data_IF_191385360313
#
_entry.id   IF_191385360313
#
_cell.length_a   1.000
_cell.length_b   1.000
_cell.length_c   1.000
_cell.angle_alpha   90.00
_cell.angle_beta   90.00
_cell.angle_gamma   90.00
#
_symmetry.space_group_name_H-M   'P 1'
#
loop_
_entity.id
_entity.type
_entity.pdbx_description
1 polymer ?
#
# COMPACT_ATOMS: atom_id res chain seq x y z
N UNK A 1 -8.34 -13.07 0.20
CA UNK A 1 -9.03 -13.87 -0.53
C UNK A 1 -8.26 -15.27 -1.27
N UNK A 2 -6.99 -14.44 -1.33
CA UNK A 2 -6.05 -15.74 -2.15
C UNK A 2 -6.09 -17.32 -1.78
N UNK A 3 -5.87 -17.05 0.12
CA UNK A 3 -5.57 -18.44 0.48
C UNK A 3 -6.63 -19.75 0.51
N UNK A 4 -7.67 -18.93 0.40
CA UNK A 4 -8.93 -20.25 -0.03
C UNK A 4 -9.22 -20.53 -2.09
N UNK A 5 -8.33 -19.47 -2.40
CA UNK A 5 -8.83 -19.82 -3.69
C UNK A 5 -7.42 -20.77 -3.98
N UNK A 6 -6.24 -21.04 -3.09
CA UNK A 6 -5.00 -21.35 -3.76
C UNK A 6 -5.34 -22.73 -2.83
N UNK A 7 -6.16 -23.21 -1.74
CA UNK A 7 -6.76 -24.59 -1.10
C UNK A 7 -7.97 -25.33 -2.34
N UNK A 8 -8.50 -24.85 -3.04
CA UNK A 8 -9.32 -25.06 -3.79
C UNK A 8 -8.49 -25.64 -5.38
N UNK A 9 -7.53 -24.68 -6.01
CA UNK A 9 -6.55 -25.28 -6.99
C UNK A 9 -5.95 -26.34 -6.27
N UNK A 10 -4.82 -26.75 -5.12
CA UNK A 10 -4.76 -27.09 -4.34
C UNK A 10 -5.38 -28.39 -4.94
N UNK A 11 -6.77 -28.93 -4.23
CA UNK A 11 -7.57 -29.29 -4.05
C UNK A 11 -7.87 -30.64 -5.54
N UNK A 12 -7.84 -29.84 -6.69
CA UNK A 12 -8.34 -29.96 -8.22
C UNK A 12 -6.97 -30.34 -8.85
N UNK A 13 -5.89 -30.15 -8.68
CA UNK A 13 -4.52 -30.50 -9.04
C UNK A 13 -3.57 -31.55 -8.69
N UNK A 14 -4.44 -31.94 -7.24
CA UNK A 14 -4.02 -32.95 -6.12
C UNK A 14 -3.59 -34.63 -7.23
N UNK A 15 -4.73 -34.74 -7.88
CA UNK A 15 -4.53 -36.19 -9.16
C UNK A 15 -3.36 -35.91 -10.52
N UNK A 16 -3.26 -34.78 -10.32
CA UNK A 16 -2.25 -34.39 -11.63
C UNK A 16 -0.98 -34.55 -11.55
N UNK A 17 -0.67 -34.41 -10.15
CA UNK A 17 1.76 -34.47 -9.55
C UNK A 17 1.63 -36.00 -9.00
N UNK A 18 2.04 -36.59 -10.23
CA UNK A 18 2.51 -38.36 -9.65
C UNK A 18 4.03 -38.54 -8.58
N UNK A 19 3.73 -38.98 -7.47
CA UNK A 19 4.14 -38.88 -6.14
C UNK A 19 4.14 -37.78 -5.08
N UNK A 20 4.23 -38.17 -3.86
CA UNK A 20 3.94 -37.76 -2.69
C UNK A 20 4.95 -36.63 -2.52
N UNK A 21 6.05 -37.05 -3.15
CA UNK A 21 7.55 -35.93 -3.03
C UNK A 21 7.06 -34.70 -3.84
N UNK A 22 6.52 -34.60 -4.85
CA UNK A 22 6.26 -33.56 -5.89
C UNK A 22 5.52 -32.57 -5.31
N UNK A 23 4.34 -33.17 -4.65
CA UNK A 23 3.45 -32.90 -3.81
C UNK A 23 3.83 -31.94 -2.94
N UNK A 24 4.04 -32.57 -2.08
CA UNK A 24 5.42 -31.83 -0.72
C UNK A 24 6.06 -30.58 -1.00
N UNK A 25 6.65 -30.80 -2.18
CA UNK A 25 7.72 -29.39 -2.54
C UNK A 25 6.63 -28.18 -3.06
N UNK A 26 5.77 -28.86 -3.84
CA UNK A 26 4.75 -27.63 -4.24
C UNK A 26 4.35 -26.81 -3.02
N UNK A 27 3.59 -27.76 -2.13
CA UNK A 27 3.07 -27.40 -0.76
C UNK A 27 3.89 -26.77 -0.04
N UNK A 28 5.00 -27.21 0.09
CA UNK A 28 6.58 -26.60 0.98
C UNK A 28 7.05 -25.43 0.06
N UNK A 29 7.21 -24.81 -1.09
CA UNK A 29 7.60 -23.73 -1.86
C UNK A 29 6.73 -23.05 -1.56
N UNK A 30 5.41 -23.03 -1.54
CA UNK A 30 3.98 -22.37 -1.49
C UNK A 30 3.96 -21.81 -0.56
N UNK A 31 4.41 -22.74 0.46
CA UNK A 31 4.24 -21.57 2.02
C UNK A 31 4.86 -21.18 2.61
N UNK A 32 6.51 -21.22 2.06
CA UNK A 32 7.61 -20.61 2.48
C UNK A 32 7.74 -18.88 1.38
N UNK A 33 7.26 -18.78 0.18
CA UNK A 33 6.81 -17.94 -0.76
C UNK A 33 6.09 -17.09 0.02
N UNK A 34 4.38 -18.14 0.62
CA UNK A 34 3.54 -17.02 1.29
C UNK A 34 4.48 -16.25 2.48
N UNK A 35 4.99 -17.33 3.18
CA UNK A 35 5.27 -16.72 4.31
C UNK A 35 6.67 -15.42 4.44
N UNK A 36 7.43 -15.33 3.23
CA UNK A 36 8.24 -14.72 3.30
C UNK A 36 7.41 -13.17 2.06
N UNK A 37 6.51 -13.61 1.39
CA UNK A 37 5.59 -12.31 1.13
C UNK A 37 5.06 -11.22 2.12
N UNK A 38 4.27 -12.32 2.85
CA UNK A 38 3.47 -11.84 4.17
C UNK A 38 4.82 -11.25 5.21
N UNK A 39 5.70 -11.43 5.03
CA UNK A 39 6.73 -10.73 5.89
C UNK A 39 6.85 -9.41 5.62
N UNK A 40 7.38 -9.43 3.93
CA UNK A 40 7.58 -8.33 3.15
C UNK A 40 6.51 -7.13 3.38
N UNK A 41 5.30 -8.05 2.98
CA UNK A 41 4.44 -6.42 3.23
C UNK A 41 3.86 -6.19 4.52
N UNK A 42 4.35 -7.00 5.47
CA UNK A 42 4.14 -6.41 7.11
C UNK A 42 4.75 -5.62 7.68
N UNK A 43 6.35 -5.71 6.86
CA UNK A 43 7.88 -5.13 7.95
C UNK A 43 7.54 -3.80 6.96
N UNK A 44 7.08 -3.73 5.58
CA UNK A 44 7.36 -2.44 4.97
C UNK A 44 8.84 -2.22 4.95
N UNK A 45 9.73 -3.12 5.09
CA UNK A 45 11.55 -2.52 4.99
C UNK A 45 12.12 -2.28 4.10
N UNK A 46 11.27 -2.71 2.71
CA UNK A 46 11.97 -2.49 0.94
C UNK A 46 11.18 -0.91 0.92
N UNK A 47 10.46 0.37 1.59
CA UNK A 47 9.65 0.89 1.02
C UNK A 47 10.61 2.53 1.36
N UNK A 48 10.89 2.82 0.66
CA UNK A 48 11.93 4.17 0.73
C UNK A 48 10.86 5.39 0.50
N UNK A 49 11.75 6.73 0.44
CA UNK A 49 11.27 8.20 0.61
C UNK A 49 10.46 8.13 -0.75
N UNK A 50 11.07 7.74 -1.81
CA UNK A 50 10.94 7.84 -3.27
C UNK A 50 9.81 7.35 -3.28
N UNK A 51 10.09 5.60 -3.93
CA UNK A 51 9.25 4.79 -3.66
C UNK A 51 7.99 4.71 -2.72
N UNK A 52 7.55 5.11 -1.32
CA UNK A 52 6.54 5.96 -0.59
C UNK A 52 5.61 7.17 -1.67
N UNK A 53 6.45 8.06 -1.81
CA UNK A 53 5.95 9.35 -3.06
C UNK A 53 5.47 8.82 -4.06
N UNK A 54 6.06 7.58 -4.73
CA UNK A 54 5.50 7.44 -6.38
C UNK A 54 4.01 6.44 -5.80
N UNK A 55 3.89 5.88 -5.46
CA UNK A 55 2.99 5.06 -4.40
C UNK A 55 1.58 5.86 -3.90
N UNK A 56 1.81 6.94 -3.66
CA UNK A 56 0.65 7.91 -2.64
C UNK A 56 0.88 8.72 -3.71
N UNK A 57 1.11 9.02 -4.81
CA UNK A 57 0.44 10.12 -5.97
C UNK A 57 -0.71 9.50 -6.72
N UNK A 58 -0.60 8.10 -6.85
CA UNK A 58 -1.98 7.13 -7.86
C UNK A 58 -3.15 7.32 -6.52
N UNK A 59 -2.35 6.91 -5.13
CA UNK A 59 -3.49 6.59 -4.13
C UNK A 59 -4.53 8.19 -4.04
N UNK A 60 -3.51 9.59 -3.69
CA UNK A 60 -3.96 10.49 -3.98
C UNK A 60 -5.26 11.07 -4.99
N UNK A 61 -4.77 10.42 -6.25
CA UNK A 61 -5.55 11.09 -7.21
C UNK A 61 -6.88 10.24 -7.15
N UNK A 62 -6.48 8.91 -7.10
CA UNK A 62 -8.37 7.95 -6.55
C UNK A 62 -8.69 8.63 -5.52
N UNK A 63 -8.72 9.52 -4.55
CA UNK A 63 -9.27 10.51 -3.58
C UNK A 63 -10.10 11.38 -4.43
N UNK A 64 -9.27 12.33 -4.99
CA UNK A 64 -9.15 13.49 -5.88
C UNK A 64 -10.74 12.59 -6.63
N UNK A 65 -10.23 12.32 -7.79
CA UNK A 65 -11.42 11.53 -8.97
C UNK A 65 -12.83 11.11 -8.06
N UNK A 66 -12.77 10.39 -7.01
CA UNK A 66 -13.66 10.13 -5.81
C UNK A 66 -14.71 11.34 -5.43
N UNK A 67 -13.65 12.10 -5.24
CA UNK A 67 -14.89 13.30 -4.38
C UNK A 67 -15.27 14.34 -5.55
N UNK A 68 -14.62 14.38 -6.59
CA UNK A 68 -15.08 14.91 -7.72
C UNK A 68 -16.36 14.13 -8.63
N UNK A 69 -16.62 12.64 -8.55
CA UNK A 69 -18.02 12.08 -8.80
C UNK A 69 -18.53 11.70 -7.97
N UNK A 70 -18.36 11.41 -6.70
CA UNK A 70 -19.58 11.61 -5.82
C UNK A 70 -20.61 11.98 -5.75
N UNK A 71 -21.83 11.25 -6.10
CA UNK A 71 -23.22 12.26 -6.02
C UNK A 71 -23.73 12.52 -4.66
N UNK A 72 -22.72 14.19 -3.91
CA UNK A 72 -23.34 14.16 -2.91
C UNK A 72 -24.31 15.25 -2.71
N UNK A 73 -25.00 15.12 -1.92
CA UNK A 73 -26.30 16.36 -1.46
C UNK A 73 -26.42 16.98 -0.27
N UNK A 74 -25.33 16.74 0.80
CA UNK A 74 -25.21 17.54 1.23
C UNK A 74 -24.46 18.57 1.88
N UNK A 75 -24.69 19.85 1.68
CA UNK A 75 -23.84 21.00 1.63
C UNK A 75 -22.57 20.78 2.64
N UNK A 76 -22.70 20.33 4.12
CA UNK A 76 -21.63 19.94 4.82
C UNK A 76 -20.25 19.08 4.34
N UNK A 77 -21.25 17.58 3.45
CA UNK A 77 -19.85 16.53 3.01
C UNK A 77 -19.41 17.36 1.57
N UNK A 78 -19.64 17.93 1.00
CA UNK A 78 -19.71 18.93 -0.66
C UNK A 78 -18.45 19.35 0.43
N UNK A 79 -18.61 20.72 1.30
CA UNK A 79 -17.35 21.25 1.57
C UNK A 79 -16.26 20.16 1.94
N UNK A 80 -16.43 19.21 2.80
CA UNK A 80 -15.45 18.04 3.39
C UNK A 80 -14.78 17.88 1.72
N UNK A 81 -15.18 16.96 1.03
CA UNK A 81 -14.57 16.34 -0.10
C UNK A 81 -13.80 17.50 -0.89
N UNK A 82 -14.68 19.28 -1.14
CA UNK A 82 -13.72 19.93 -1.54
C UNK A 82 -12.53 20.35 -0.58
N UNK A 83 -12.13 20.00 0.36
CA UNK A 83 -11.52 20.11 1.18
C UNK A 83 -10.13 19.20 1.12
N UNK A 84 -10.54 17.82 1.20
CA UNK A 84 -10.33 16.73 0.58
C UNK A 84 -9.24 16.71 -0.75
N UNK A 85 -9.90 17.34 -1.73
CA UNK A 85 -9.10 17.67 -2.78
C UNK A 85 -7.96 18.92 -3.26
N UNK A 86 -8.45 19.99 -2.60
CA UNK A 86 -7.29 20.89 -2.67
C UNK A 86 -6.47 20.59 -1.89
N UNK A 87 -6.41 19.64 -0.30
CA UNK A 87 -5.18 18.80 0.52
C UNK A 87 -4.45 17.83 -0.49
N UNK A 88 -5.44 17.23 -0.83
CA UNK A 88 -4.74 16.22 -1.89
C UNK A 88 -4.00 16.59 -3.76
N UNK A 89 -4.31 17.71 -3.89
CA UNK A 89 -3.76 18.62 -5.48
C UNK A 89 -2.06 19.08 -4.51
N UNK A 90 -2.48 19.58 -3.41
CA UNK A 90 -1.63 20.00 -2.72
C UNK A 90 0.00 19.32 -2.54
N UNK A 91 -0.47 17.90 -1.60
CA UNK A 91 0.39 17.15 -1.63
C UNK A 91 1.02 15.79 -2.46
N UNK A 92 0.32 16.53 -3.70
CA UNK A 92 0.48 15.79 -4.90
C UNK A 92 1.24 16.65 -5.92
N UNK A 93 1.69 17.62 -5.40
CA UNK A 93 2.61 19.16 -6.00
C UNK A 93 3.97 18.90 -5.22
N UNK A 94 3.92 18.72 -3.96
CA UNK A 94 4.71 18.63 -2.84
C UNK A 94 5.99 17.40 -2.87
N UNK A 95 4.89 16.08 -3.46
CA UNK A 95 5.74 14.92 -3.17
C UNK A 95 6.49 14.97 -4.93
N UNK A 96 6.13 15.59 -5.70
CA UNK A 96 6.34 15.95 -7.45
C UNK A 96 7.95 16.51 -6.87
N UNK A 97 7.91 17.78 -6.42
CA UNK A 97 8.90 18.37 -5.93
C UNK A 97 10.51 17.60 -4.99
N UNK A 98 9.58 16.79 -4.40
CA UNK A 98 10.60 16.14 -3.47
C UNK A 98 10.97 15.26 -4.09
N UNK A 99 10.53 14.40 -4.76
CA UNK A 99 10.63 13.28 -5.69
C UNK A 99 12.01 14.13 -6.69
N UNK A 100 11.84 14.85 -7.11
CA UNK A 100 13.27 15.73 -8.12
C UNK A 100 14.26 15.96 -7.56
N UNK A 101 14.13 16.02 -6.37
CA UNK A 101 14.97 16.59 -5.16
C UNK A 101 15.90 15.58 -4.72
N UNK A 102 15.51 14.83 -4.41
CA UNK A 102 15.76 13.25 -3.93
C UNK A 102 16.49 12.60 -4.93
N UNK A 103 16.10 12.96 -6.32
CA UNK A 103 16.83 12.56 -7.48
C UNK A 103 18.01 12.92 -8.01
N UNK A 104 17.96 14.56 -7.72
CA UNK A 104 19.16 15.17 -7.74
C UNK A 104 20.11 15.06 -6.91
N UNK A 105 19.75 14.78 -5.16
CA UNK A 105 20.66 14.60 -4.61
C UNK A 105 20.04 14.07 -3.15
N UNK A 106 20.73 12.75 -2.96
CA UNK A 106 19.96 11.22 -2.91
C UNK A 106 20.22 11.43 -1.34
N UNK A 107 19.56 10.84 -0.35
CA UNK A 107 20.21 10.87 1.45
C UNK A 107 21.07 10.01 1.01
N UNK A 108 22.36 10.38 2.00
CA UNK A 108 23.13 9.57 2.43
C UNK A 108 23.08 7.91 2.49
N UNK A 109 23.33 7.06 2.16
CA UNK A 109 22.73 5.38 2.44
C UNK A 109 22.74 5.40 4.11
N UNK A 110 23.89 6.03 4.91
CA UNK A 110 24.08 5.71 6.26
C UNK A 110 22.79 6.69 7.39
N UNK A 111 22.15 7.52 6.63
CA UNK A 111 21.14 8.34 7.46
C UNK A 111 20.01 7.17 8.24
N UNK A 112 19.58 7.82 9.88
CA UNK A 112 19.25 7.30 10.17
C UNK A 112 17.76 7.25 10.02
N UNK A 113 17.16 6.50 10.29
CA UNK A 113 15.56 6.20 9.77
C UNK A 113 14.65 6.84 10.53
N UNK A 114 13.79 8.17 10.31
CA UNK A 114 12.90 9.15 11.10
C UNK A 114 11.54 8.54 11.68
N UNK A 115 11.47 8.39 13.00
CA UNK A 115 10.31 8.08 13.47
C UNK A 115 9.10 9.00 13.04
N UNK A 116 8.42 8.01 12.55
CA UNK A 116 7.00 8.61 12.74
C UNK A 116 6.28 9.44 14.18
N UNK A 117 5.38 10.72 14.02
CA UNK A 117 5.07 11.25 15.07
C UNK A 117 3.92 10.50 15.82
N UNK A 118 3.71 10.35 16.75
CA UNK A 118 2.92 8.87 17.83
C UNK A 118 1.60 9.98 17.29
N UNK A 119 0.50 8.65 16.75
CA UNK A 119 -0.68 9.44 16.63
C UNK A 119 -1.38 10.19 17.84
N UNK A 120 -1.69 11.13 18.66
CA UNK A 120 -2.25 11.40 19.30
C UNK A 120 -3.72 11.02 19.21
N UNK A 121 -3.91 9.73 20.13
CA UNK A 121 -5.79 9.85 19.41
C UNK A 121 -6.26 10.73 20.34
N UNK A 122 -6.71 11.78 19.03
CA UNK A 122 -7.73 12.47 18.91
C UNK A 122 -8.65 12.41 20.39
N UNK A 123 -8.42 13.41 21.35
CA UNK A 123 -9.69 13.29 22.80
C UNK A 123 -10.54 14.17 21.67
N UNK A 124 -11.96 13.18 22.10
CA UNK A 124 -12.97 13.83 22.02
C UNK A 124 -13.25 14.93 20.93
N UNK A 125 -14.05 14.28 19.83
CA UNK A 125 -14.90 15.23 19.02
C UNK A 125 -16.38 14.67 19.46
N UNK A 126 -17.23 14.80 20.33
CA UNK A 126 -18.21 15.09 21.12
C UNK A 126 -19.07 16.02 19.86
#
# INVERSE_FOLDING_TARGET
MGAVMAIIMLGFMWKMYDGTSKKLTIVGASLFVFAGSLYLVRSQETVDDVSYMRAMIPHHSIAIMTSERAHIRDPRVRALADDIIKAQVREISEMKRLIADLEAEPVESGAPILPAVPVQSTETAN
#
